data_IF_969398419054
#
_entry.id   IF_969398419054
#
_cell.length_a   1.000
_cell.length_b   1.000
_cell.length_c   1.000
_cell.angle_alpha   90.00
_cell.angle_beta   90.00
_cell.angle_gamma   90.00
#
_symmetry.space_group_name_H-M   'P 1'
#
loop_
_entity.id
_entity.type
_entity.pdbx_description
1 polymer ?
#
# COMPACT_ATOMS: atom_id res chain seq x y z
N UNK A 1 0.66 -8.24 25.98
CA UNK A 1 0.90 -7.90 24.47
C UNK A 1 -0.07 -7.09 23.92
N UNK A 2 0.97 -5.73 23.21
CA UNK A 2 -0.01 -4.90 22.62
C UNK A 2 0.74 -5.48 21.01
N UNK A 3 -0.56 -6.01 19.72
CA UNK A 3 -0.39 -6.32 18.73
C UNK A 3 -0.70 -5.17 17.78
N UNK A 4 0.15 -4.95 16.71
CA UNK A 4 -0.15 -3.57 15.66
C UNK A 4 0.43 -4.50 14.34
N UNK A 5 -1.01 -4.76 13.24
CA UNK A 5 -1.15 -4.95 12.03
C UNK A 5 -0.32 -4.45 11.32
N UNK A 6 0.81 -3.83 10.52
CA UNK A 6 1.16 -3.69 9.33
C UNK A 6 0.48 -3.76 8.26
N UNK A 7 -0.62 -3.26 7.33
CA UNK A 7 -1.36 -3.55 6.32
C UNK A 7 -1.60 -2.62 5.05
N UNK A 8 -1.43 -3.19 3.81
CA UNK A 8 -1.49 -2.41 2.46
C UNK A 8 -1.19 -3.27 1.39
N UNK A 9 -2.06 -3.27 0.49
CA UNK A 9 -2.53 -4.23 -1.00
C UNK A 9 -1.28 -3.87 -2.10
N UNK A 10 -1.00 -2.30 -1.50
CA UNK A 10 0.42 -1.97 -2.30
C UNK A 10 1.93 -2.72 -2.28
N UNK A 11 2.26 -3.33 -3.01
CA UNK A 11 3.40 -3.69 -2.73
C UNK A 11 4.49 -2.58 -2.86
N UNK A 12 6.15 -2.56 -2.06
CA UNK A 12 6.90 -1.29 -1.89
C UNK A 12 6.63 -0.08 -1.68
N UNK A 13 4.91 0.30 -0.03
CA UNK A 13 4.80 1.30 0.30
C UNK A 13 5.40 1.53 1.62
N UNK A 14 6.50 -0.17 2.06
CA UNK A 14 7.35 0.11 3.62
C UNK A 14 6.17 -0.56 4.44
N UNK A 15 5.82 -1.22 3.76
CA UNK A 15 5.17 -2.61 5.26
C UNK A 15 6.40 -3.38 6.15
N UNK A 16 7.35 -3.89 5.35
CA UNK A 16 8.13 -4.71 6.08
C UNK A 16 9.40 -3.47 6.79
N UNK A 17 9.69 -2.99 6.07
CA UNK A 17 10.55 -1.94 6.48
C UNK A 17 9.86 -1.05 7.34
N UNK A 18 8.77 -0.61 7.66
CA UNK A 18 8.02 -0.05 8.24
C UNK A 18 7.87 -1.09 10.10
N UNK A 19 7.52 -2.48 9.37
CA UNK A 19 7.78 -3.91 10.76
C UNK A 19 8.49 -3.73 10.87
N UNK A 20 10.11 -4.20 10.39
CA UNK A 20 11.40 -4.25 11.19
C UNK A 20 11.53 -3.24 11.72
N UNK A 21 11.60 -2.02 11.29
CA UNK A 21 12.21 -0.95 12.50
C UNK A 21 11.06 -0.70 13.47
N UNK A 22 10.20 -0.15 13.40
CA UNK A 22 9.35 -0.45 14.61
C UNK A 22 9.48 -1.50 15.70
N UNK A 23 9.56 -2.53 15.10
CA UNK A 23 9.89 -4.09 16.41
C UNK A 23 11.57 -3.86 16.85
N UNK A 24 12.19 -3.06 15.93
CA UNK A 24 13.53 -2.62 16.45
C UNK A 24 13.50 -1.60 17.07
N UNK A 25 13.25 -0.78 17.33
CA UNK A 25 13.24 0.61 18.10
C UNK A 25 12.77 0.56 19.27
N UNK A 26 11.32 -0.80 19.14
CA UNK A 26 10.72 -1.17 20.60
C UNK A 26 11.18 -1.87 21.37
N UNK A 27 12.21 -2.76 20.73
CA UNK A 27 13.22 -3.86 21.26
C UNK A 27 14.12 -3.11 21.97
N UNK A 28 15.08 -2.31 21.47
CA UNK A 28 16.22 -0.93 21.71
C UNK A 28 15.83 -0.07 23.00
N UNK A 29 14.16 0.04 23.06
CA UNK A 29 13.50 0.83 24.01
C UNK A 29 13.73 -0.29 25.24
N UNK A 30 13.57 -1.10 25.53
CA UNK A 30 14.08 -2.34 26.26
C UNK A 30 12.39 -2.88 26.51
N UNK A 31 11.62 -3.04 25.68
CA UNK A 31 10.30 -4.14 25.08
C UNK A 31 10.59 -4.95 24.66
N UNK A 32 9.96 -6.45 25.28
CA UNK A 32 10.10 -8.02 24.57
C UNK A 32 8.90 -7.21 23.13
N UNK A 33 9.48 -7.80 22.21
CA UNK A 33 9.21 -7.33 20.89
C UNK A 33 8.97 -8.40 20.59
N UNK A 34 7.80 -8.90 19.81
CA UNK A 34 7.83 -10.15 18.72
C UNK A 34 7.54 -9.47 17.46
N UNK A 35 8.45 -9.76 16.24
CA UNK A 35 7.87 -9.40 14.55
C UNK A 35 7.46 -10.84 14.65
N UNK A 36 6.41 -10.68 13.36
CA UNK A 36 5.93 -11.59 13.15
C UNK A 36 5.57 -11.47 11.54
N UNK A 37 6.61 -12.27 10.79
CA UNK A 37 6.13 -12.55 9.27
C UNK A 37 5.19 -13.29 8.19
N UNK A 38 4.36 -12.31 8.22
CA UNK A 38 2.81 -13.20 7.49
C UNK A 38 3.00 -13.27 5.93
N UNK A 39 4.07 -12.54 5.35
CA UNK A 39 4.15 -12.10 4.20
C UNK A 39 5.11 -13.68 3.13
N UNK A 40 4.55 -14.26 2.31
CA UNK A 40 5.14 -15.72 1.95
C UNK A 40 6.70 -15.64 1.28
N UNK A 41 6.92 -13.93 1.31
CA UNK A 41 8.19 -13.30 0.40
C UNK A 41 9.38 -13.23 1.62
N UNK A 42 8.64 -13.63 2.54
CA UNK A 42 9.97 -13.79 4.14
C UNK A 42 11.10 -12.75 4.07
N UNK A 43 10.39 -11.26 3.68
CA UNK A 43 11.69 -9.90 3.63
C UNK A 43 11.62 -9.93 5.33
N UNK A 44 11.13 -10.01 6.10
CA UNK A 44 11.45 -10.08 7.26
C UNK A 44 12.81 -10.71 7.82
N UNK A 45 12.84 -11.90 7.47
CA UNK A 45 14.09 -12.77 7.65
C UNK A 45 15.59 -11.87 7.07
N UNK A 46 15.14 -11.93 6.11
CA UNK A 46 16.31 -11.42 5.15
C UNK A 46 16.63 -9.86 5.80
N UNK A 47 15.77 -8.84 5.71
CA UNK A 47 16.13 -7.89 6.01
C UNK A 47 16.57 -7.65 7.74
N UNK A 48 16.69 -9.05 8.15
CA UNK A 48 17.09 -8.93 9.64
C UNK A 48 18.52 -10.34 10.09
N UNK A 49 18.94 -10.45 8.79
CA UNK A 49 20.16 -11.63 8.42
C UNK A 49 19.90 -13.14 8.93
N UNK A 50 18.43 -13.27 9.14
CA UNK A 50 18.36 -14.77 9.35
C UNK A 50 18.20 -15.38 7.90
N UNK A 51 18.80 -16.32 8.15
CA UNK A 51 18.95 -17.23 7.40
C UNK A 51 18.15 -18.69 6.89
N UNK A 52 17.42 -18.45 5.93
CA UNK A 52 16.33 -18.93 5.26
C UNK A 52 16.05 -20.54 5.30
N UNK A 53 17.60 -21.00 5.09
CA UNK A 53 17.95 -21.89 4.61
C UNK A 53 17.83 -22.98 5.96
N UNK A 54 17.85 -22.60 6.88
CA UNK A 54 18.22 -22.99 8.52
C UNK A 54 16.83 -22.79 8.92
N UNK A 55 16.10 -22.76 8.33
CA UNK A 55 14.58 -21.87 9.52
C UNK A 55 13.92 -23.44 9.30
N UNK A 56 13.31 -24.25 10.96
CA UNK A 56 13.49 -25.55 10.70
C UNK A 56 11.68 -25.08 11.07
N UNK A 57 10.64 -24.10 11.70
CA UNK A 57 9.72 -24.19 11.79
C UNK A 57 9.61 -22.61 11.65
N UNK A 58 8.27 -22.34 10.92
CA UNK A 58 7.57 -21.13 10.49
C UNK A 58 6.39 -20.58 11.11
N UNK A 59 5.54 -19.41 10.84
CA UNK A 59 4.23 -18.97 10.94
C UNK A 59 3.64 -19.86 10.29
N UNK A 60 3.91 -20.34 9.39
CA UNK A 60 2.82 -21.60 8.60
C UNK A 60 2.10 -22.73 9.06
N UNK A 61 4.13 -23.30 10.12
CA UNK A 61 3.69 -24.26 10.82
C UNK A 61 3.03 -23.81 12.61
N UNK A 62 3.25 -22.74 12.51
CA UNK A 62 2.34 -22.41 13.90
C UNK A 62 1.20 -22.32 13.52
N UNK A 63 0.57 -21.25 12.86
CA UNK A 63 -1.15 -21.50 13.03
C UNK A 63 -1.40 -22.45 11.96
N UNK A 64 -1.29 -23.82 11.68
CA UNK A 64 -1.28 -25.08 11.03
C UNK A 64 -1.46 -26.02 12.67
N UNK A 65 -0.72 -25.79 13.77
CA UNK A 65 -0.79 -26.15 14.91
C UNK A 65 -2.08 -26.78 15.24
N UNK A 66 -2.54 -27.93 16.01
CA UNK A 66 -3.28 -28.05 16.86
C UNK A 66 -3.43 -28.02 18.07
N UNK A 67 -3.86 -26.97 18.22
CA UNK A 67 -3.25 -26.35 19.59
C UNK A 67 -3.87 -27.09 20.95
N UNK A 68 -3.85 -28.54 21.49
CA UNK A 68 -4.31 -28.60 22.05
C UNK A 68 -3.43 -28.62 23.26
N UNK A 69 -1.90 -28.47 23.13
CA UNK A 69 -1.22 -28.14 23.77
C UNK A 69 -0.64 -26.62 23.15
N UNK A 70 -0.48 -25.30 23.90
CA UNK A 70 -0.14 -24.48 23.37
C UNK A 70 1.73 -25.03 22.72
N UNK A 71 1.68 -24.51 21.49
CA UNK A 71 3.11 -24.52 21.35
C UNK A 71 4.09 -24.22 21.72
N UNK A 72 5.31 -24.73 21.97
CA UNK A 72 6.30 -23.13 23.00
C UNK A 72 6.71 -22.27 21.82
N UNK A 73 7.29 -21.14 22.22
CA UNK A 73 7.30 -20.08 21.56
C UNK A 73 8.54 -20.38 21.18
N UNK A 74 9.71 -20.56 22.13
CA UNK A 74 11.27 -21.19 21.85
C UNK A 74 11.54 -22.23 20.32
N UNK A 75 10.40 -22.87 20.19
CA UNK A 75 11.07 -23.83 19.03
C UNK A 75 10.08 -23.14 17.51
N UNK A 76 9.69 -21.74 17.51
CA UNK A 76 8.98 -21.29 16.58
C UNK A 76 9.96 -19.55 15.71
N UNK A 77 10.38 -19.32 17.25
CA UNK A 77 11.13 -18.20 17.08
C UNK A 77 12.93 -18.17 17.45
N UNK A 78 13.14 -16.98 16.47
CA UNK A 78 14.31 -16.68 16.38
C UNK A 78 15.01 -15.38 16.88
N UNK A 79 16.14 -15.58 17.67
CA UNK A 79 16.58 -14.46 18.29
C UNK A 79 17.49 -13.39 17.28
N UNK A 80 16.68 -12.25 16.96
CA UNK A 80 17.66 -11.44 15.57
C UNK A 80 18.40 -10.40 16.53
N UNK A 81 17.78 -9.86 18.23
CA UNK A 81 18.71 -9.23 18.76
C UNK A 81 18.36 -8.80 20.22
N UNK A 82 18.54 -8.30 21.18
CA UNK A 82 18.44 -8.06 22.35
C UNK A 82 16.77 -8.00 22.56
N UNK A 83 15.64 -8.35 23.20
CA UNK A 83 14.54 -8.10 23.17
C UNK A 83 13.68 -7.88 22.06
N UNK A 84 14.51 -8.45 20.57
CA UNK A 84 13.69 -8.51 19.36
C UNK A 84 13.54 -9.87 19.34
N UNK A 85 12.69 -10.85 18.75
CA UNK A 85 12.35 -12.29 18.48
C UNK A 85 11.68 -12.26 16.72
N UNK A 86 12.08 -12.90 16.14
CA UNK A 86 11.01 -13.23 14.96
C UNK A 86 10.34 -14.60 15.19
N UNK A 87 9.04 -14.45 14.58
CA UNK A 87 8.43 -15.50 13.45
C UNK A 87 8.58 -15.66 11.93
N UNK A 88 9.49 -15.94 11.64
CA UNK A 88 9.40 -15.85 10.31
C UNK A 88 8.55 -16.63 9.48
N UNK A 89 8.64 -16.33 8.20
CA UNK A 89 7.86 -16.99 6.96
C UNK A 89 8.68 -17.90 6.06
N UNK A 90 7.92 -18.32 5.11
CA UNK A 90 8.53 -18.21 4.25
C UNK A 90 7.77 -19.19 2.94
N UNK A 91 8.45 -19.10 2.00
CA UNK A 91 7.19 -19.36 0.93
C UNK A 91 6.46 -20.47 0.74
N UNK A 92 6.46 -21.10 1.59
CA UNK A 92 5.17 -22.47 1.76
C UNK A 92 3.97 -21.70 2.32
N UNK A 93 4.00 -20.40 3.20
CA UNK A 93 3.05 -20.12 3.36
C UNK A 93 2.22 -19.72 2.22
N UNK A 94 2.37 -19.22 1.14
CA UNK A 94 1.34 -19.25 -0.08
C UNK A 94 1.15 -20.01 -0.59
N UNK A 95 0.88 -21.48 -0.40
CA UNK A 95 0.52 -22.52 -0.74
C UNK A 95 -0.60 -22.99 0.19
N UNK A 96 -0.11 -22.58 1.76
CA UNK A 96 -0.98 -22.25 2.75
C UNK A 96 -2.35 -21.57 2.41
N UNK A 97 -2.08 -20.30 2.29
CA UNK A 97 -3.40 -19.45 2.21
C UNK A 97 -3.85 -19.74 0.90
N UNK A 98 -3.48 -20.33 -0.49
CA UNK A 98 -4.25 -20.65 -1.60
C UNK A 98 -5.88 -21.21 -1.20
N UNK A 99 -6.81 -21.12 -2.30
CA UNK A 99 -8.00 -21.55 -2.07
C UNK A 99 -8.84 -22.69 -1.51
N UNK A 100 -7.62 -23.83 -1.97
CA UNK A 100 -8.02 -25.64 -1.26
C UNK A 100 -6.87 -25.30 -0.97
N UNK A 101 -5.70 -24.54 -0.05
CA UNK A 101 -4.77 -24.83 1.24
C UNK A 101 -5.15 -25.35 2.26
N UNK A 102 -4.32 -25.84 2.86
CA UNK A 102 -4.30 -26.72 4.25
C UNK A 102 -4.99 -25.95 5.36
N UNK A 103 -5.04 -24.60 5.42
CA UNK A 103 -5.67 -23.11 6.28
C UNK A 103 -7.19 -23.29 5.85
N UNK A 104 -7.76 -22.91 4.60
CA UNK A 104 -9.01 -23.16 4.20
C UNK A 104 -9.97 -24.16 4.15
N UNK A 105 -9.51 -25.33 4.40
CA UNK A 105 -10.16 -26.30 5.38
C UNK A 105 -10.48 -26.94 6.49
N UNK A 106 -10.34 -24.92 6.96
CA UNK A 106 -9.56 -25.04 9.25
C UNK A 106 -11.19 -24.30 9.31
N UNK A 107 -11.86 -24.91 10.60
CA UNK A 107 -12.93 -24.45 11.08
C UNK A 107 -12.53 -23.18 11.07
N UNK A 108 -11.69 -22.71 11.84
CA UNK A 108 -11.20 -21.77 12.56
C UNK A 108 -10.06 -20.22 11.78
N UNK A 109 -9.80 -20.82 10.40
CA UNK A 109 -8.99 -20.10 9.66
C UNK A 109 -8.89 -19.09 9.21
N UNK A 110 -9.37 -18.09 9.79
CA UNK A 110 -9.11 -16.69 9.96
C UNK A 110 -8.83 -16.22 11.52
N UNK A 111 -8.38 -16.64 12.34
CA UNK A 111 -8.12 -16.62 13.99
C UNK A 111 -7.33 -17.71 14.67
N UNK A 112 -6.54 -18.18 13.36
CA UNK A 112 -5.20 -19.03 13.84
C UNK A 112 -4.36 -18.18 14.65
N UNK A 113 -3.80 -17.28 13.71
CA UNK A 113 -2.75 -16.33 14.35
C UNK A 113 -2.75 -15.98 16.01
N UNK A 114 -4.33 -15.11 15.98
CA UNK A 114 -4.68 -14.62 17.52
C UNK A 114 -4.22 -15.94 18.38
N UNK A 115 -4.92 -17.02 18.10
CA UNK A 115 -4.62 -18.45 19.18
C UNK A 115 -2.99 -18.16 19.86
N UNK A 116 -2.49 -18.62 18.33
CA UNK A 116 -0.74 -18.73 18.79
C UNK A 116 -0.17 -17.56 19.35
N UNK A 117 -0.31 -16.22 19.02
CA UNK A 117 -0.15 -15.30 20.08
C UNK A 117 -0.67 -14.76 20.83
N UNK A 118 -1.80 -15.36 21.60
CA UNK A 118 -2.57 -15.30 22.90
C UNK A 118 -2.02 -16.52 23.77
N UNK A 119 -1.29 -17.34 22.67
CA UNK A 119 -0.31 -18.65 23.72
C UNK A 119 1.07 -18.20 24.19
N UNK A 120 1.29 -17.35 23.47
CA UNK A 120 2.77 -16.64 23.78
C UNK A 120 2.60 -15.12 24.66
N UNK A 121 1.49 -14.48 24.49
CA UNK A 121 0.96 -13.15 25.04
C UNK A 121 1.84 -12.69 26.62
N UNK A 122 2.46 -13.80 27.53
CA UNK A 122 2.80 -13.54 28.61
C UNK A 122 4.89 -13.19 28.57
N UNK A 123 5.18 -13.74 27.11
CA UNK A 123 6.77 -13.69 26.69
C UNK A 123 7.14 -12.28 26.26
N UNK A 124 5.65 -10.96 25.83
CA UNK A 124 6.24 -10.42 25.35
C UNK A 124 5.21 -8.71 25.58
N UNK A 125 5.60 -7.77 25.69
CA UNK A 125 4.88 -6.47 25.79
C UNK A 125 4.47 -5.79 24.52
N UNK A 126 5.22 -5.96 22.91
CA UNK A 126 4.41 -6.06 21.85
C UNK A 126 4.95 -7.01 20.97
N UNK A 127 3.50 -6.83 19.73
CA UNK A 127 3.98 -8.12 18.74
C UNK A 127 3.82 -6.79 17.40
N UNK A 128 4.33 -6.85 16.61
CA UNK A 128 4.31 -6.04 15.16
C UNK A 128 4.30 -6.68 14.26
N UNK A 129 3.22 -7.16 13.07
CA UNK A 129 2.54 -7.99 12.49
C UNK A 129 3.20 -7.74 10.76
N UNK A 130 4.14 -8.28 10.09
CA UNK A 130 4.00 -7.22 8.48
C UNK A 130 3.47 -8.52 7.53
N UNK A 131 2.13 -7.48 7.13
CA UNK A 131 0.96 -8.62 6.08
C UNK A 131 1.57 -8.52 4.68
N UNK A 132 0.85 -9.67 3.88
CA UNK A 132 1.03 -9.71 2.81
C UNK A 132 0.63 -8.35 1.62
N UNK A 133 1.16 -8.07 0.66
CA UNK A 133 0.35 -7.24 -0.21
C UNK A 133 -0.98 -7.89 -0.54
N UNK A 134 -1.47 -8.71 -0.50
CA UNK A 134 -3.02 -9.33 -0.82
C UNK A 134 -4.10 -9.36 0.54
N UNK A 135 -4.76 -8.90 -0.01
CA UNK A 135 -6.05 -8.97 1.39
C UNK A 135 -6.52 -10.04 1.63
N UNK A 136 -5.76 -11.54 1.61
CA UNK A 136 -5.89 -12.87 1.89
C UNK A 136 -6.14 -13.36 3.06
N UNK A 137 -6.60 -14.63 3.18
CA UNK A 137 -7.07 -14.86 4.43
C UNK A 137 -5.53 -14.76 5.81
N UNK A 138 -4.10 -14.89 5.49
CA UNK A 138 -3.12 -14.14 6.12
C UNK A 138 -3.42 -13.24 6.97
N UNK A 139 -3.93 -12.32 5.77
CA UNK A 139 -4.20 -10.69 6.41
C UNK A 139 -5.22 -10.61 7.46
N UNK A 140 -6.50 -11.42 6.77
CA UNK A 140 -7.52 -11.82 7.82
C UNK A 140 -7.05 -12.53 9.47
N UNK A 141 -5.90 -12.88 9.39
CA UNK A 141 -5.66 -13.44 10.99
C UNK A 141 -5.08 -12.50 11.06
N UNK A 142 -3.75 -11.33 10.68
CA UNK A 142 -3.21 -10.48 11.18
C UNK A 142 -4.31 -9.25 11.79
N UNK A 143 -5.37 -9.03 10.84
CA UNK A 143 -6.45 -8.44 11.47
C UNK A 143 -7.26 -9.01 12.80
N UNK A 144 -7.72 -9.76 12.88
CA UNK A 144 -8.31 -10.82 13.89
C UNK A 144 -7.06 -10.53 15.36
N UNK A 145 -6.07 -10.24 15.32
CA UNK A 145 -5.02 -10.31 16.30
C UNK A 145 -4.85 -8.83 16.15
N UNK A 146 -5.32 -8.29 15.86
CA UNK A 146 -4.65 -6.55 15.69
C UNK A 146 -5.38 -5.97 16.73
N UNK A 147 -4.64 -5.15 18.06
CA UNK A 147 -4.91 -4.11 18.36
C UNK A 147 -4.99 -2.65 17.84
N UNK A 148 -3.96 -2.58 16.98
CA UNK A 148 -4.24 -1.35 15.88
C UNK A 148 -3.74 -1.48 14.43
N UNK A 149 -4.39 -1.14 13.69
CA UNK A 149 -4.33 -1.52 12.28
C UNK A 149 -3.08 -0.32 11.92
N UNK A 150 -2.30 -0.48 11.45
CA UNK A 150 -0.87 0.45 10.36
C UNK A 150 -1.31 0.27 9.24
N UNK A 151 -1.56 1.12 8.47
CA UNK A 151 -1.56 1.73 7.30
C UNK A 151 -0.48 2.55 6.41
N UNK A 152 0.85 2.21 5.63
CA UNK A 152 1.89 2.60 5.15
C UNK A 152 1.13 3.26 4.03
N UNK A 153 1.46 4.30 3.75
CA UNK A 153 1.14 5.44 2.51
C UNK A 153 2.35 5.92 1.86
N UNK A 154 2.62 5.74 0.72
CA UNK A 154 3.94 5.79 -0.14
C UNK A 154 3.56 7.30 -0.10
N UNK A 155 3.97 8.18 -0.39
CA UNK A 155 3.77 9.85 -0.97
C UNK A 155 4.31 10.44 -2.36
N UNK A 156 4.26 8.84 -3.58
CA UNK A 156 4.23 8.72 -4.55
C UNK A 156 3.35 9.63 -5.27
N UNK A 157 3.73 9.42 -6.59
CA UNK A 157 2.74 9.98 -7.87
C UNK A 157 1.43 9.82 -8.43
N UNK A 158 1.26 8.08 -7.87
CA UNK A 158 0.55 6.82 -8.15
C UNK A 158 -0.34 6.25 -6.66
N UNK A 159 0.62 7.48 -5.35
CA UNK A 159 -0.57 7.09 -4.42
C UNK A 159 -1.50 7.76 -4.07
N UNK A 160 -2.32 8.92 -4.64
CA UNK A 160 -3.05 9.87 -3.87
C UNK A 160 -4.59 8.87 -4.54
N UNK A 161 -4.74 8.33 -5.30
CA UNK A 161 -5.74 7.64 -5.80
C UNK A 161 -5.73 6.36 -5.60
N UNK A 162 -3.90 5.39 -5.71
CA UNK A 162 -4.16 4.21 -4.86
C UNK A 162 -4.48 4.47 -3.14
N UNK A 163 -3.97 5.59 -3.09
CA UNK A 163 -4.31 5.54 -1.22
C UNK A 163 -5.80 5.15 -0.75
N UNK A 164 -6.59 6.56 -1.52
CA UNK A 164 -7.83 6.23 -1.29
C UNK A 164 -8.63 5.41 -1.68
N UNK A 165 -8.45 4.65 -2.46
CA UNK A 165 -8.77 2.75 -3.07
C UNK A 165 -8.38 1.81 -2.13
N UNK A 166 -7.35 2.26 -1.10
CA UNK A 166 -6.36 1.10 -0.12
C UNK A 166 -7.07 1.61 0.78
N UNK A 167 -7.62 2.60 1.18
CA UNK A 167 -8.38 3.19 2.42
C UNK A 167 -9.54 2.38 2.49
N UNK A 168 -10.53 2.97 1.17
CA UNK A 168 -11.82 2.09 1.71
C UNK A 168 -11.81 1.17 0.97
N UNK A 169 -10.86 0.09 1.13
CA UNK A 169 -10.47 -1.09 0.82
C UNK A 169 -10.48 -2.06 2.59
N UNK A 170 -9.42 -1.25 2.82
CA UNK A 170 -9.29 -1.68 4.46
C UNK A 170 -10.39 -1.31 5.92
N UNK A 171 -11.13 -0.29 5.14
CA UNK A 171 -12.17 0.11 6.33
C UNK A 171 -13.36 -0.48 6.05
N UNK A 172 -13.51 -1.38 4.26
CA UNK A 172 -14.90 -2.09 4.12
C UNK A 172 -14.61 -3.14 4.41
N UNK A 173 -12.81 -3.80 4.74
CA UNK A 173 -12.19 -5.33 5.58
C UNK A 173 -12.88 -5.23 6.76
N UNK A 174 -11.84 -3.61 7.41
CA UNK A 174 -12.77 -3.65 8.66
C UNK A 174 -13.87 -4.02 9.63
N UNK A 175 -14.64 -2.96 8.50
CA UNK A 175 -16.08 -2.75 9.14
C UNK A 175 -16.72 -4.50 9.28
N UNK A 176 -16.39 -5.16 7.98
CA UNK A 176 -16.96 -6.45 8.14
C UNK A 176 -16.28 -7.85 8.96
N UNK A 177 -15.43 -7.70 10.17
CA UNK A 177 -15.06 -8.20 10.92
C UNK A 177 -16.04 -8.07 12.53
N UNK A 178 -16.92 -7.34 12.51
CA UNK A 178 -17.93 -7.11 13.89
C UNK A 178 -17.25 -6.59 15.44
N UNK A 179 -15.41 -6.61 15.05
CA UNK A 179 -15.08 -5.75 15.89
C UNK A 179 -14.42 -3.95 15.29
N UNK A 180 -14.41 -2.74 15.54
CA UNK A 180 -13.97 -1.96 15.58
C UNK A 180 -12.83 -1.94 15.98
N UNK A 181 -11.99 -2.06 15.12
CA UNK A 181 -10.46 -2.35 14.85
C UNK A 181 -10.06 -0.63 14.63
N UNK A 182 -9.18 0.10 15.83
CA UNK A 182 -8.38 1.17 14.88
C UNK A 182 -7.64 0.82 13.82
N UNK A 183 -7.64 1.89 12.94
CA UNK A 183 -6.53 2.18 12.05
C UNK A 183 -5.74 3.10 11.90
N UNK A 184 -5.06 3.56 11.26
CA UNK A 184 -4.12 4.85 11.60
C UNK A 184 -3.36 4.98 9.96
N UNK A 185 -3.21 5.77 9.14
CA UNK A 185 -2.73 6.45 8.00
C UNK A 185 -0.74 6.70 8.59
N UNK A 186 0.28 5.99 8.00
CA UNK A 186 1.16 6.19 8.12
C UNK A 186 1.89 6.83 6.71
N UNK A 187 1.93 8.00 6.84
CA UNK A 187 2.86 8.87 5.51
C UNK A 187 3.89 8.01 5.73
N UNK A 188 4.06 7.03 4.44
CA UNK A 188 6.11 6.56 4.45
C UNK A 188 6.59 6.73 3.20
N UNK A 189 8.22 7.18 2.73
CA UNK A 189 8.80 7.53 1.85
C UNK A 189 8.71 8.96 1.50
N UNK A 190 8.67 9.82 2.55
CA UNK A 190 8.27 11.36 2.39
C UNK A 190 9.31 12.43 1.84
N UNK A 191 8.95 12.91 1.02
CA UNK A 191 10.70 13.28 0.24
C UNK A 191 9.65 15.07 0.41
N UNK A 192 10.50 15.50 1.74
CA UNK A 192 9.89 16.76 1.81
C UNK A 192 10.33 17.81 0.81
N UNK A 193 11.57 17.58 -0.01
CA UNK A 193 11.74 18.34 -1.74
C UNK A 193 11.13 18.39 -2.36
N UNK A 194 9.92 17.38 -2.07
CA UNK A 194 9.19 17.24 -3.32
C UNK A 194 7.98 17.60 -3.16
N UNK A 195 7.05 18.61 -3.99
CA UNK A 195 6.56 19.29 -3.90
C UNK A 195 4.83 18.07 -3.85
N UNK A 196 5.08 16.92 -4.77
CA UNK A 196 4.33 16.16 -4.97
C UNK A 196 4.11 15.43 -3.92
N UNK A 197 5.46 14.87 -3.07
CA UNK A 197 5.41 14.08 -1.66
C UNK A 197 4.32 15.26 -0.58
N UNK A 198 4.49 16.40 -0.42
CA UNK A 198 3.57 17.46 0.30
C UNK A 198 2.64 17.78 0.01
N UNK A 199 1.86 17.43 -1.04
CA UNK A 199 0.47 17.67 -1.73
C UNK A 199 -0.44 16.29 -1.37
N UNK A 200 0.48 15.15 -1.35
CA UNK A 200 -0.16 13.77 -0.71
C UNK A 200 -0.28 13.66 0.68
N UNK A 201 0.48 14.03 1.22
CA UNK A 201 0.44 14.29 3.06
C UNK A 201 -0.79 15.58 3.02
N UNK A 202 -0.52 16.22 2.55
CA UNK A 202 -1.54 17.49 2.90
C UNK A 202 -2.96 17.24 2.26
N UNK A 203 -3.25 16.42 1.76
CA UNK A 203 -4.74 15.58 0.93
C UNK A 203 -4.81 14.57 1.42
N UNK A 204 -4.14 13.68 1.92
CA UNK A 204 -4.07 13.03 3.30
C UNK A 204 -4.73 13.74 4.74
N UNK A 205 -4.33 14.30 4.91
CA UNK A 205 -4.74 15.37 5.98
C UNK A 205 -6.38 16.02 6.03
N UNK A 206 -6.24 16.13 4.69
CA UNK A 206 -7.54 16.84 4.59
C UNK A 206 -9.16 15.53 4.10
N UNK A 207 -8.24 14.59 4.07
CA UNK A 207 -9.89 13.40 3.17
C UNK A 207 -9.74 12.85 4.73
N UNK A 208 -8.50 12.15 5.84
CA UNK A 208 -8.44 11.88 6.45
C UNK A 208 -8.08 12.06 8.21
N UNK A 209 -8.37 13.35 8.50
CA UNK A 209 -7.93 13.60 9.52
C UNK A 209 -7.22 13.28 10.94
N UNK A 210 -8.98 12.27 11.01
CA UNK A 210 -9.12 11.48 12.28
C UNK A 210 -7.90 10.04 12.12
N UNK A 211 -7.46 9.14 10.94
CA UNK A 211 -7.05 8.46 10.61
C UNK A 211 -5.70 8.46 10.51
N UNK A 212 -5.01 9.72 9.54
CA UNK A 212 -3.76 10.33 9.90
C UNK A 212 -2.87 10.01 11.08
N UNK A 213 -1.75 9.73 10.95
CA UNK A 213 -0.80 9.56 12.30
C UNK A 213 -0.26 11.72 11.70
N UNK A 214 0.25 12.08 12.99
CA UNK A 214 0.97 13.18 13.10
C UNK A 214 2.12 13.47 12.87
N UNK A 215 2.36 12.56 12.36
CA UNK A 215 3.92 12.07 12.21
C UNK A 215 4.01 11.05 11.03
N UNK A 216 5.34 11.20 9.97
CA UNK A 216 5.58 10.64 8.70
C UNK A 216 7.46 9.81 8.77
N UNK A 217 7.66 8.89 7.99
CA UNK A 217 8.32 8.16 8.09
C UNK A 217 9.07 8.55 6.43
N UNK A 218 10.14 9.24 6.35
CA UNK A 218 10.84 9.82 5.26
C UNK A 218 11.54 8.87 4.61
N UNK A 219 11.70 9.30 3.24
CA UNK A 219 12.98 8.67 2.34
C UNK A 219 14.01 9.00 2.88
N UNK A 220 14.60 7.55 3.31
CA UNK A 220 16.26 7.78 4.28
C UNK A 220 16.46 6.54 3.30
N UNK A 221 17.91 6.96 2.64
CA UNK A 221 18.98 5.83 2.07
C UNK A 221 19.14 4.66 3.31
N UNK A 222 19.41 5.32 4.37
CA UNK A 222 20.23 4.73 5.30
C UNK A 222 19.05 2.89 5.65
N UNK A 223 17.66 3.08 5.37
CA UNK A 223 17.27 2.13 5.39
C UNK A 223 16.86 0.54 4.46
N UNK A 224 17.66 1.41 3.17
CA UNK A 224 17.60 0.72 2.25
C UNK A 224 18.82 -0.05 2.39
N UNK A 225 19.57 0.46 2.93
CA UNK A 225 21.22 -0.11 2.68
C UNK A 225 21.24 -1.37 4.28
N UNK A 226 21.02 -0.64 5.57
CA UNK A 226 20.26 -1.55 6.23
C UNK A 226 19.88 -2.73 6.18
N UNK A 227 18.65 -2.60 5.44
CA UNK A 227 17.65 -4.13 4.55
C UNK A 227 18.94 -4.94 3.72
N UNK A 228 19.85 -4.25 2.97
CA UNK A 228 21.03 -5.20 2.52
C UNK A 228 22.10 -5.92 2.77
N UNK A 229 22.03 -5.22 4.36
CA UNK A 229 23.40 -5.72 4.84
C UNK A 229 22.57 -6.56 6.19
N UNK A 230 20.96 -6.86 6.27
CA UNK A 230 20.31 -7.74 6.55
C UNK A 230 20.61 -7.36 8.28
N UNK A 231 20.37 -6.02 8.20
CA UNK A 231 20.56 -4.94 9.93
C UNK A 231 19.07 -4.38 10.00
N UNK A 232 18.37 -4.31 11.32
CA UNK A 232 17.67 -3.28 11.40
C UNK A 232 18.38 -1.96 11.66
N UNK A 233 17.91 -0.82 11.22
CA UNK A 233 18.17 0.63 11.69
C UNK A 233 19.00 0.99 12.49
N UNK A 234 18.81 0.76 13.41
CA UNK A 234 18.72 0.83 14.82
C UNK A 234 20.13 0.16 15.34
N UNK A 235 20.81 -1.05 14.34
CA UNK A 235 22.17 -1.58 14.27
C UNK A 235 22.59 -0.90 13.19
N UNK A 236 22.37 -0.62 11.98
CA UNK A 236 22.67 -0.54 10.76
C UNK A 236 23.19 1.61 10.89
N UNK A 237 22.64 2.58 11.40
CA UNK A 237 22.59 3.41 11.86
C UNK A 237 22.02 4.80 12.91
N UNK A 238 22.33 4.01 14.22
CA UNK A 238 21.85 4.00 15.24
C UNK A 238 21.37 5.84 15.36
N UNK A 239 21.97 6.71 14.94
CA UNK A 239 22.11 8.41 14.74
C UNK A 239 21.52 9.21 14.23
N UNK A 240 21.05 7.53 12.74
CA UNK A 240 20.28 8.63 11.81
C UNK A 240 18.88 9.09 12.13
N UNK A 241 18.78 10.25 11.04
CA UNK A 241 16.74 10.36 11.42
C UNK A 241 16.27 9.63 10.79
N UNK A 242 16.34 8.62 10.26
CA UNK A 242 15.42 7.69 10.37
C UNK A 242 15.46 6.58 11.50
N UNK A 243 16.15 6.42 12.20
CA UNK A 243 15.63 5.98 13.44
C UNK A 243 14.99 6.96 14.33
N UNK A 244 14.76 8.43 14.27
CA UNK A 244 14.30 9.50 14.88
C UNK A 244 12.67 9.16 14.46
N UNK A 245 12.21 9.09 12.61
CA UNK A 245 11.34 9.01 12.21
C UNK A 245 10.54 7.67 13.14
N UNK A 246 10.70 6.29 13.59
CA UNK A 246 10.66 5.23 13.78
C UNK A 246 10.13 5.78 15.38
N UNK A 247 11.37 6.10 16.34
CA UNK A 247 11.64 6.85 17.74
C UNK A 247 9.85 7.44 17.61
N UNK A 248 9.52 8.58 16.96
CA UNK A 248 8.11 9.00 17.27
C UNK A 248 7.14 8.07 16.90
N UNK A 249 6.96 7.38 15.87
CA UNK A 249 6.23 6.08 15.88
C UNK A 249 6.32 5.07 17.11
N UNK A 250 7.47 4.56 17.44
CA UNK A 250 6.84 3.76 18.62
C UNK A 250 6.49 4.59 19.80
N UNK A 251 6.50 6.11 20.31
CA UNK A 251 5.96 6.89 21.23
C UNK A 251 4.50 7.33 21.08
N UNK A 252 4.54 7.59 19.60
CA UNK A 252 3.15 7.51 19.86
C UNK A 252 2.39 6.08 20.03
N UNK A 253 2.93 5.43 19.28
CA UNK A 253 1.86 3.87 19.91
C UNK A 253 2.27 3.45 21.74
N UNK A 254 3.00 3.85 22.00
CA UNK A 254 2.94 3.67 23.65
C UNK A 254 2.11 4.43 24.29
N UNK A 255 1.64 5.85 23.47
CA UNK A 255 0.45 6.62 24.24
C UNK A 255 -1.13 6.40 23.89
N UNK A 256 -0.69 5.83 22.64
CA UNK A 256 -2.23 5.80 22.00
C UNK A 256 -2.95 4.27 22.23
N UNK A 257 -2.08 3.00 22.12
CA UNK A 257 -2.52 1.53 22.35
C UNK A 257 -1.97 1.62 23.84
N UNK A 258 -2.83 1.71 25.13
CA UNK A 258 -2.54 1.46 26.11
C UNK A 258 -2.61 0.29 26.50
N UNK A 259 -3.52 -0.42 26.76
CA UNK A 259 -3.67 -2.08 26.66
C UNK A 259 -3.64 -2.99 25.52
N UNK A 260 -3.33 -4.04 25.40
CA UNK A 260 -3.62 -4.88 24.29
C UNK A 260 -4.61 -6.07 24.84
N UNK A 261 -5.84 -5.86 24.10
CA UNK A 261 -7.33 -6.46 24.29
C UNK A 261 -7.52 -7.30 23.08
N UNK A 262 -6.67 -7.16 21.92
CA UNK A 262 -7.65 -8.13 20.60
C UNK A 262 -7.15 -8.96 20.98
N UNK A 263 -6.56 -9.79 21.84
CA UNK A 263 -6.36 -11.47 22.45
C UNK A 263 -6.91 -11.50 23.25
N UNK A 264 -8.19 -10.96 23.81
CA UNK A 264 -8.98 -11.28 24.91
C UNK A 264 -10.02 -12.22 24.60
N UNK A 265 -10.15 -13.34 25.00
CA UNK A 265 -11.27 -14.24 24.55
C UNK A 265 -10.66 -15.13 23.81
N UNK A 266 -9.01 -15.34 23.29
CA UNK A 266 -8.34 -16.37 22.85
C UNK A 266 -7.59 -17.29 23.82
N UNK A 267 -7.62 -16.93 25.39
CA UNK A 267 -7.50 -17.49 26.25
C UNK A 267 -8.31 -18.74 26.84
N UNK A 268 -7.52 -19.92 27.04
CA UNK A 268 -7.67 -20.88 27.63
C UNK A 268 -9.09 -21.38 27.02
N UNK A 269 -8.88 -21.58 25.42
CA UNK A 269 -10.26 -21.80 24.36
C UNK A 269 -10.58 -24.03 24.44
N UNK A 270 -11.28 -24.11 25.82
CA UNK A 270 -10.77 -25.46 25.34
C UNK A 270 -12.45 -26.17 25.01
N UNK A 271 -12.27 -27.52 24.45
CA UNK A 271 -12.81 -28.05 23.42
C UNK A 271 -14.40 -27.80 23.66
N UNK A 272 -15.05 -27.19 24.69
CA UNK A 272 -16.37 -26.68 25.00
C UNK A 272 -16.81 -25.43 23.89
N UNK A 273 -15.64 -24.42 23.86
CA UNK A 273 -15.87 -22.87 22.98
C UNK A 273 -15.90 -23.45 21.37
N UNK A 274 -14.99 -24.96 21.20
CA UNK A 274 -15.77 -25.45 20.00
C UNK A 274 -16.83 -25.34 19.67
N UNK A 275 -17.56 -25.91 20.33
CA UNK A 275 -19.20 -26.07 20.42
C UNK A 275 -20.17 -25.15 20.04
N UNK A 276 -19.29 -23.77 21.21
CA UNK A 276 -19.95 -22.48 20.79
C UNK A 276 -19.59 -21.90 19.54
N UNK A 277 -18.17 -21.83 19.17
CA UNK A 277 -18.21 -21.75 17.96
C UNK A 277 -18.46 -22.19 16.87
N UNK A 278 -18.97 -23.88 16.81
CA UNK A 278 -19.94 -24.45 15.82
C UNK A 278 -21.17 -23.88 15.86
N UNK A 279 -21.81 -22.71 16.51
CA UNK A 279 -23.13 -22.14 16.89
C UNK A 279 -22.69 -20.45 16.32
N UNK A 280 -21.41 -20.39 16.06
CA UNK A 280 -21.80 -18.79 15.48
C UNK A 280 -22.04 -18.48 13.90
N UNK A 281 -23.40 -17.62 14.33
CA UNK A 281 -24.14 -17.19 12.67
C UNK A 281 -22.75 -16.52 11.55
N UNK A 282 -21.76 -16.15 12.12
CA UNK A 282 -20.86 -15.85 11.50
C UNK A 282 -19.73 -16.87 10.46
N UNK A 283 -20.32 -17.82 10.50
CA UNK A 283 -20.14 -19.18 10.21
C UNK A 283 -18.74 -19.35 8.56
N UNK A 284 -19.40 -18.33 7.77
CA UNK A 284 -18.60 -17.72 6.77
C UNK A 284 -17.68 -16.64 6.65
N UNK A 285 -16.25 -16.83 7.01
CA UNK A 285 -15.47 -15.51 6.61
C UNK A 285 -16.18 -15.40 5.53
N UNK A 286 -16.54 -13.90 5.15
CA UNK A 286 -16.70 -13.20 3.82
C UNK A 286 -16.03 -14.33 3.03
N UNK A 287 -16.96 -15.08 2.08
CA UNK A 287 -16.77 -15.09 0.78
C UNK A 287 -16.72 -13.62 -0.15
N UNK A 288 -15.32 -13.23 0.11
CA UNK A 288 -14.90 -12.23 -1.12
C UNK A 288 -14.91 -13.18 -2.32
N UNK A 289 -15.51 -13.30 -2.96
CA UNK A 289 -15.50 -13.33 -4.45
C UNK A 289 -14.41 -12.75 -4.70
N UNK A 290 -13.15 -13.04 -5.19
CA UNK A 290 -12.21 -12.63 -5.91
C UNK A 290 -12.60 -11.77 -6.33
N UNK A 291 -12.20 -10.23 -6.37
CA UNK A 291 -12.52 -9.28 -7.29
C UNK A 291 -12.57 -9.35 -8.55
N UNK A 292 -13.32 -10.05 -9.37
CA UNK A 292 -13.36 -9.67 -10.55
C UNK A 292 -14.39 -8.34 -10.49
N UNK A 293 -13.84 -8.12 -11.64
CA UNK A 293 -14.45 -6.30 -12.11
C UNK A 293 -15.46 -6.67 -12.64
N UNK A 294 -16.38 -6.51 -11.15
CA UNK A 294 -18.33 -6.34 -12.13
C UNK A 294 -17.85 -5.20 -13.25
N UNK A 295 -18.35 -5.13 -14.44
CA UNK A 295 -18.09 -4.66 -15.13
C UNK A 295 -19.39 -3.44 -14.53
N UNK A 296 -18.72 -2.31 -14.72
CA UNK A 296 -19.63 -1.25 -14.40
C UNK A 296 -21.24 -1.13 -14.96
N UNK A 297 -22.09 -0.60 -14.41
CA UNK A 297 -23.35 -0.78 -14.91
C UNK A 297 -23.16 0.23 -16.06
N UNK A 298 -23.83 -0.25 -17.43
CA UNK A 298 -23.84 1.01 -18.56
C UNK A 298 -24.49 2.00 -18.12
N UNK A 299 -23.64 3.69 -17.72
CA UNK A 299 -24.90 4.02 -17.87
C UNK A 299 -25.42 4.93 -19.08
N UNK A 300 -26.58 4.68 -19.67
CA UNK A 300 -27.18 4.90 -20.47
C UNK A 300 -27.23 6.65 -21.04
N UNK A 301 -26.95 7.14 -21.91
CA UNK A 301 -26.73 8.38 -21.45
C UNK A 301 -28.08 8.70 -22.21
N UNK A 302 -28.01 9.83 -21.34
CA UNK A 302 -29.37 10.85 -21.09
C UNK A 302 -29.34 11.69 -22.45
N UNK A 303 -30.22 11.97 -22.48
CA UNK A 303 -30.10 13.09 -24.44
C UNK A 303 -30.17 14.65 -23.53
N UNK A 304 -28.88 14.84 -24.28
CA UNK A 304 -28.33 16.48 -23.77
C UNK A 304 -29.54 17.28 -24.50
N UNK A 305 -30.16 17.92 -23.55
CA UNK A 305 -31.10 19.10 -23.47
C UNK A 305 -29.97 20.36 -23.95
N UNK A 306 -30.61 21.22 -24.87
CA UNK A 306 -29.99 22.49 -25.57
C UNK A 306 -29.80 23.60 -24.80
N UNK A 307 -28.49 24.48 -24.73
CA UNK A 307 -28.67 25.74 -24.10
C UNK A 307 -29.25 26.88 -24.83
N UNK A 308 -30.13 27.25 -23.93
CA UNK A 308 -30.45 28.45 -24.76
C UNK A 308 -29.82 29.65 -23.50
N UNK A 309 -28.89 30.43 -24.49
CA UNK A 309 -28.08 31.76 -23.92
C UNK A 309 -28.79 32.91 -23.81
N UNK A 310 -29.14 33.49 -22.19
CA UNK A 310 -29.53 34.78 -22.53
C UNK A 310 -28.57 35.82 -21.48
N UNK A 311 -27.64 36.95 -22.05
CA UNK A 311 -26.97 38.00 -21.27
C UNK A 311 -27.90 38.59 -20.64
N UNK A 312 -27.09 39.15 -19.71
CA UNK A 312 -27.46 40.89 -19.09
C UNK A 312 -25.98 41.33 -17.99
N UNK A 313 -25.58 42.18 -18.12
CA UNK A 313 -24.44 42.56 -17.52
C UNK A 313 -25.15 43.66 -16.18
N UNK A 314 -24.20 44.46 -15.60
CA UNK A 314 -24.12 44.59 -14.06
C UNK A 314 -25.64 45.89 -13.47
N UNK A 315 -25.90 45.72 -12.07
CA UNK A 315 -25.92 47.19 -11.39
C UNK A 315 -25.18 47.01 -10.39
N UNK A 316 -25.07 48.41 -9.81
CA UNK A 316 -24.06 48.58 -8.68
C UNK A 316 -24.63 49.29 -7.55
N UNK A 317 -24.16 49.42 -6.58
CA UNK A 317 -24.89 50.47 -5.13
C UNK A 317 -24.22 49.45 -4.13
N UNK A 318 -23.47 49.78 -2.66
CA UNK A 318 -22.89 51.39 -2.57
C UNK A 318 -22.96 51.26 -0.88
N UNK A 319 -22.32 52.02 -0.38
CA UNK A 319 -22.42 52.32 1.56
C UNK A 319 -21.46 51.19 2.32
N UNK A 320 -20.11 51.74 2.87
CA UNK A 320 -19.98 52.98 3.01
C UNK A 320 -20.10 52.65 4.85
N UNK A 321 -18.48 53.71 5.56
CA UNK A 321 -18.34 53.99 7.13
C UNK A 321 -18.00 52.62 8.30
N UNK A 322 -17.03 52.60 8.84
CA UNK A 322 -16.03 54.10 9.53
C UNK A 322 -15.36 53.38 11.07
N UNK A 323 -14.26 53.64 11.26
CA UNK A 323 -13.84 53.88 12.26
C UNK A 323 -12.69 52.56 13.03
N UNK A 324 -11.54 52.83 12.67
CA UNK A 324 -10.72 53.62 13.93
C UNK A 324 -11.35 53.11 15.86
N UNK A 325 -10.38 52.87 16.01
CA UNK A 325 -8.91 53.35 16.73
C UNK A 325 -8.27 52.46 18.24
N UNK A 326 -6.98 52.48 18.24
CA UNK A 326 -6.17 52.71 19.54
C UNK A 326 -5.85 51.13 19.92
N UNK A 327 -4.32 51.15 20.35
CA UNK A 327 -3.26 50.52 21.22
C UNK A 327 -3.64 51.50 22.27
N UNK A 328 -2.88 50.84 23.39
CA UNK A 328 -1.52 51.54 24.34
C UNK A 328 -0.90 50.50 24.88
N UNK A 329 0.28 50.90 25.34
CA UNK A 329 1.68 50.44 25.65
C UNK A 329 1.69 49.79 27.01
N UNK A 330 2.70 49.09 27.13
CA UNK A 330 3.51 49.24 28.55
C UNK A 330 3.39 48.03 30.08
N UNK A 331 3.98 47.16 29.55
CA UNK A 331 4.78 46.43 31.11
C UNK A 331 4.64 46.47 32.29
N UNK A 332 5.28 45.21 32.96
CA UNK A 332 6.41 44.94 33.79
C UNK A 332 6.75 43.75 33.92
N UNK A 333 8.01 43.69 33.73
CA UNK A 333 8.65 42.09 34.79
C UNK A 333 8.00 41.09 35.41
N UNK A 334 7.68 39.40 35.40
CA UNK A 334 9.05 38.81 35.95
C UNK A 334 9.27 37.47 34.90
N UNK A 335 10.61 37.04 35.39
CA UNK A 335 11.16 35.51 34.59
C UNK A 335 10.85 34.26 35.49
N UNK A 336 10.57 33.75 34.55
CA UNK A 336 10.86 31.99 34.67
C UNK A 336 9.49 31.07 33.96
N UNK A 337 9.81 30.95 32.71
CA UNK A 337 10.19 29.16 32.56
C UNK A 337 10.33 29.19 30.68
N UNK A 338 11.25 28.94 30.42
CA UNK A 338 11.76 28.91 28.97
C UNK A 338 12.05 27.21 28.15
N UNK A 339 11.18 26.11 28.29
CA UNK A 339 11.73 25.13 27.60
C UNK A 339 10.12 24.43 26.61
N UNK A 340 8.96 25.05 26.98
CA UNK A 340 7.75 24.19 26.15
C UNK A 340 7.25 24.84 24.82
N UNK A 341 7.67 26.13 24.79
CA UNK A 341 6.78 26.25 23.45
C UNK A 341 7.41 26.84 21.73
N UNK A 342 8.45 25.94 21.93
CA UNK A 342 9.48 25.92 20.44
C UNK A 342 8.93 24.79 19.38
N UNK A 343 7.90 24.12 20.12
CA UNK A 343 7.73 22.63 19.02
C UNK A 343 6.04 23.00 18.65
N UNK A 344 5.10 23.79 19.15
CA UNK A 344 3.79 24.17 18.51
C UNK A 344 3.75 25.70 17.83
N UNK A 345 4.95 26.08 17.74
CA UNK A 345 5.01 26.99 16.88
C UNK A 345 5.21 26.72 15.82
N UNK A 346 5.95 26.02 15.25
CA UNK A 346 6.07 25.67 13.88
C UNK A 346 5.20 24.90 12.90
N UNK A 347 3.97 24.28 13.29
CA UNK A 347 3.13 23.94 12.93
C UNK A 347 2.29 25.04 12.45
N UNK A 348 1.67 25.68 13.35
CA UNK A 348 1.10 27.03 13.45
C UNK A 348 1.62 27.87 11.97
N UNK A 349 2.73 28.01 12.01
CA UNK A 349 3.57 28.81 10.80
C UNK A 349 3.72 28.08 9.64
N UNK A 350 3.26 27.31 9.67
CA UNK A 350 3.26 26.25 8.52
C UNK A 350 1.96 26.15 7.71
N UNK A 351 1.34 25.61 8.65
CA UNK A 351 0.06 26.34 8.46
C UNK A 351 -0.79 27.73 7.68
N UNK A 352 0.13 28.97 8.55
CA UNK A 352 -0.45 29.97 8.07
C UNK A 352 0.42 30.34 6.76
N UNK A 353 1.49 30.17 6.45
CA UNK A 353 2.51 30.03 5.32
C UNK A 353 1.60 29.53 4.40
N UNK A 354 1.16 28.84 4.00
CA UNK A 354 0.70 27.55 3.50
C UNK A 354 -0.96 28.64 2.93
N UNK A 355 -1.49 29.16 3.70
CA UNK A 355 -2.75 30.29 3.43
C UNK A 355 -2.61 31.16 2.71
N UNK A 356 -0.94 31.73 2.53
CA UNK A 356 -0.92 33.20 1.83
C UNK A 356 -0.19 33.11 0.60
N UNK A 357 -0.22 31.48 0.20
CA UNK A 357 0.27 31.14 -1.07
C UNK A 357 -0.66 31.51 -2.16
N UNK A 358 -0.75 32.36 -3.38
CA UNK A 358 -1.38 32.52 -4.56
C UNK A 358 -1.83 31.70 -5.29
N UNK A 359 -3.28 31.55 -5.38
CA UNK A 359 -4.20 30.59 -5.75
C UNK A 359 -3.88 30.20 -7.22
N UNK A 360 -2.61 29.55 -7.98
CA UNK A 360 -2.41 29.30 -9.03
C UNK A 360 -3.33 28.54 -9.92
N UNK A 361 -4.36 27.84 -9.51
CA UNK A 361 -5.08 26.19 -10.24
C UNK A 361 -6.59 27.22 -10.88
N UNK A 362 -5.61 26.94 -12.29
CA UNK A 362 -6.33 26.86 -13.39
C UNK A 362 -5.54 26.76 -14.78
N UNK A 363 -5.17 25.50 -15.34
CA UNK A 363 -6.21 24.50 -16.12
C UNK A 363 -5.35 23.57 -16.23
N UNK A 364 -6.11 21.99 -15.85
CA UNK A 364 -6.16 20.96 -16.73
C UNK A 364 -7.05 19.76 -16.06
N UNK A 365 -8.08 19.34 -17.03
CA UNK A 365 -9.21 18.54 -16.28
C UNK A 365 -8.60 17.11 -16.90
N UNK A 366 -9.06 16.08 -16.11
CA UNK A 366 -8.95 14.33 -15.89
C UNK A 366 -8.48 13.49 -17.11
N UNK A 367 -7.19 12.79 -17.07
CA UNK A 367 -7.98 11.53 -17.36
C UNK A 367 -6.67 10.69 -17.10
N UNK A 368 -6.20 9.16 -17.46
CA UNK A 368 -6.70 8.56 -18.44
C UNK A 368 -5.82 9.10 -19.70
N UNK A 369 -4.65 9.57 -19.37
CA UNK A 369 -4.22 9.88 -20.51
C UNK A 369 -3.56 9.43 -21.80
N UNK A 370 -4.29 8.18 -22.05
CA UNK A 370 -3.92 7.24 -23.50
C UNK A 370 -2.77 7.01 -23.94
N UNK A 371 -1.58 7.35 -22.66
CA UNK A 371 -0.39 6.84 -22.87
C UNK A 371 -0.22 5.22 -22.49
N UNK A 372 0.88 4.43 -22.72
CA UNK A 372 1.76 3.24 -22.64
C UNK A 372 1.37 1.96 -23.95
N UNK A 373 1.18 1.04 -23.62
CA UNK A 373 0.89 0.24 -24.74
C UNK A 373 -0.63 -0.53 -24.65
N UNK A 374 -1.07 -0.72 -25.72
CA UNK A 374 -2.19 -0.99 -25.99
C UNK A 374 -2.51 -2.07 -26.70
N UNK A 375 -2.53 -3.38 -26.60
CA UNK A 375 -3.09 -4.93 -28.02
C UNK A 375 -4.27 -4.87 -28.24
N UNK A 376 -4.95 -4.84 -29.45
CA UNK A 376 -6.51 -4.77 -29.85
C UNK A 376 -6.32 -6.20 -30.45
N UNK A 377 -7.51 -6.88 -30.25
CA UNK A 377 -8.19 -8.34 -30.74
C UNK A 377 -7.93 -8.35 -32.42
N UNK A 378 -7.31 -7.42 -32.81
CA UNK A 378 -7.01 -7.14 -34.34
C UNK A 378 -5.48 -7.60 -34.63
N UNK A 379 -4.60 -7.74 -33.55
CA UNK A 379 -3.20 -8.18 -33.66
C UNK A 379 -2.68 -6.84 -33.62
N UNK A 380 -3.38 -5.53 -33.49
CA UNK A 380 -2.53 -4.38 -33.44
C UNK A 380 -2.30 -3.52 -32.38
N UNK A 381 -1.01 -3.74 -32.00
CA UNK A 381 0.03 -3.01 -30.79
C UNK A 381 0.02 -1.32 -31.25
N UNK A 382 -0.62 -0.49 -30.22
CA UNK A 382 -0.65 0.27 -30.43
C UNK A 382 0.57 1.12 -29.31
N UNK A 383 1.70 1.32 -29.23
CA UNK A 383 2.60 2.39 -28.36
C UNK A 383 2.10 3.94 -28.29
N UNK A 384 1.79 4.35 -27.07
CA UNK A 384 1.73 5.68 -26.98
C UNK A 384 2.61 6.80 -25.97
N UNK A 385 3.20 7.60 -26.52
CA UNK A 385 4.07 8.38 -25.32
C UNK A 385 3.51 9.88 -25.13
N UNK A 386 4.64 10.19 -23.88
CA UNK A 386 3.97 11.98 -24.45
C UNK A 386 4.51 12.74 -25.15
N UNK A 387 4.38 13.92 -25.90
CA UNK A 387 4.76 14.52 -26.56
C UNK A 387 5.95 14.73 -26.16
N UNK A 388 7.27 14.88 -26.81
CA UNK A 388 8.54 15.31 -26.46
C UNK A 388 9.30 15.09 -27.58
N UNK A 389 10.61 16.32 -27.30
CA UNK A 389 11.75 16.59 -28.62
C UNK A 389 12.18 15.79 -28.73
N UNK A 390 12.73 14.69 -27.66
CA UNK A 390 13.55 13.63 -27.95
C UNK A 390 13.12 12.49 -29.13
N UNK A 391 13.90 11.93 -29.59
CA UNK A 391 13.84 10.80 -30.89
C UNK A 391 13.67 9.56 -30.10
N UNK A 392 12.45 8.90 -30.41
CA UNK A 392 11.78 8.05 -30.04
C UNK A 392 11.55 6.68 -30.75
N UNK A 393 11.76 4.97 -30.50
CA UNK A 393 11.30 4.53 -31.42
C UNK A 393 10.84 3.24 -30.51
N UNK A 394 10.75 2.31 -30.85
CA UNK A 394 10.54 1.04 -30.50
C UNK A 394 11.61 -0.23 -30.48
N UNK A 395 11.90 -1.35 -29.87
CA UNK A 395 12.56 -2.21 -30.07
C UNK A 395 11.87 -3.74 -29.80
N UNK A 396 11.90 -4.63 -29.81
CA UNK A 396 12.05 -5.78 -29.40
C UNK A 396 11.91 -6.92 -30.50
N UNK A 397 11.53 -7.96 -29.85
CA UNK A 397 12.24 -9.54 -30.95
C UNK A 397 11.27 -9.15 -31.98
N UNK A 398 10.29 -8.68 -32.36
CA UNK A 398 9.48 -8.56 -33.60
C UNK A 398 9.83 -7.54 -34.73
N UNK A 399 10.98 -6.69 -34.29
CA UNK A 399 11.67 -5.85 -35.71
C UNK A 399 13.33 -6.28 -35.10
N UNK A 400 13.48 -7.31 -34.50
CA UNK A 400 15.09 -7.80 -34.71
C UNK A 400 15.91 -7.25 -33.60
N UNK A 401 15.51 -5.88 -32.68
CA UNK A 401 15.88 -5.19 -31.36
C UNK A 401 16.39 -3.71 -32.37
N UNK A 402 15.94 -3.44 -33.42
CA UNK A 402 16.48 -3.00 -34.42
C UNK A 402 15.96 -0.95 -33.72
N UNK A 403 16.97 -0.04 -34.04
CA UNK A 403 16.36 1.28 -33.13
C UNK A 403 15.79 2.06 -34.05
N UNK A 404 16.27 2.18 -35.24
CA UNK A 404 15.49 2.69 -36.28
C UNK A 404 13.92 2.30 -37.29
N UNK A 405 13.53 1.00 -36.57
CA UNK A 405 12.71 0.07 -37.27
C UNK A 405 11.17 0.57 -36.50
N UNK A 406 11.15 1.10 -35.73
CA UNK A 406 9.44 1.33 -35.39
C UNK A 406 9.41 2.78 -34.74
N UNK A 407 9.84 3.97 -35.08
CA UNK A 407 9.97 5.62 -34.84
C UNK A 407 8.43 5.67 -34.41
N UNK A 408 8.22 6.87 -33.33
CA UNK A 408 7.38 7.29 -32.86
C UNK A 408 6.91 8.59 -33.83
N UNK A 409 5.72 8.56 -33.64
CA UNK A 409 4.92 9.87 -34.76
C UNK A 409 4.12 10.57 -34.07
N UNK A 410 4.33 11.92 -34.22
CA UNK A 410 3.39 12.88 -33.85
C UNK A 410 2.19 12.46 -34.04
N UNK A 411 0.70 12.66 -32.96
CA UNK A 411 -0.51 12.48 -32.83
C UNK A 411 -1.44 13.76 -33.84
N UNK A 412 -2.40 13.53 -34.84
CA UNK A 412 -2.78 14.88 -34.85
C UNK A 412 -2.82 16.16 -34.38
N UNK A 413 -3.53 15.61 -32.70
CA UNK A 413 -3.25 17.04 -32.07
C UNK A 413 -1.75 17.56 -31.51
N UNK A 414 -0.55 16.84 -31.41
CA UNK A 414 0.42 17.27 -30.87
C UNK A 414 0.67 16.69 -29.36
N UNK A 415 0.02 15.96 -29.03
CA UNK A 415 -0.10 15.85 -27.59
C UNK A 415 0.53 14.68 -27.43
N UNK A 416 0.54 13.71 -28.50
CA UNK A 416 1.18 12.63 -27.81
C UNK A 416 2.46 11.89 -29.34
N UNK A 417 2.76 11.15 -29.00
CA UNK A 417 4.11 10.20 -29.77
C UNK A 417 3.34 8.85 -29.75
N UNK A 418 2.70 8.08 -30.97
CA UNK A 418 2.56 6.83 -31.37
C UNK A 418 3.24 5.75 -32.39
N UNK A 419 3.64 4.64 -32.08
CA UNK A 419 4.20 3.77 -33.12
C UNK A 419 3.26 2.67 -32.84
N UNK A 420 2.92 2.17 -33.97
CA UNK A 420 1.71 0.66 -34.44
C UNK A 420 2.65 -0.36 -34.94
N UNK A 421 2.55 -1.20 -34.51
CA UNK A 421 2.56 -2.86 -35.27
C UNK A 421 1.92 -4.35 -35.12
N UNK A 422 1.48 -4.46 -36.82
CA UNK A 422 0.43 -5.58 -36.23
C UNK A 422 1.50 -6.95 -35.42
N UNK A 423 0.94 -7.87 -34.57
CA UNK A 423 2.34 -9.03 -33.89
C UNK A 423 0.70 -10.15 -34.10
N UNK A 424 1.14 -11.89 -34.09
CA UNK A 424 0.87 -12.55 -33.76
C UNK A 424 0.22 -12.66 -32.24
N UNK A 425 -1.29 -13.30 -31.90
CA UNK A 425 -1.45 -13.61 -30.76
C UNK A 425 0.15 -14.28 -30.05
N UNK A 426 0.29 -14.01 -28.20
CA UNK A 426 0.71 -14.41 -27.81
C UNK A 426 2.03 -13.17 -26.82
N UNK A 427 2.86 -13.14 -26.31
CA UNK A 427 3.94 -12.50 -25.13
C UNK A 427 4.90 -11.88 -25.92
N UNK A 428 4.63 -10.71 -26.16
CA UNK A 428 6.19 -10.04 -27.09
C UNK A 428 6.62 -9.20 -26.17
N UNK A 429 8.11 -9.22 -26.18
CA UNK A 429 8.95 -8.25 -25.37
C UNK A 429 9.52 -7.55 -25.93
N UNK A 430 9.24 -6.17 -25.14
CA UNK A 430 10.32 -4.41 -26.23
C UNK A 430 11.02 -3.72 -24.92
N UNK A 431 11.30 -2.82 -25.64
CA UNK A 431 11.98 -1.73 -25.29
C UNK A 431 11.40 -0.13 -26.13
N UNK A 432 11.75 0.78 -25.07
CA UNK A 432 11.79 2.10 -25.60
C UNK A 432 13.26 2.66 -26.31
N UNK A 433 13.51 3.34 -27.23
CA UNK A 433 14.79 3.76 -27.12
C UNK A 433 14.36 5.30 -27.52
N UNK A 434 15.31 5.94 -26.31
CA UNK A 434 15.45 7.45 -25.99
C UNK A 434 16.60 8.12 -27.31
N UNK A 435 16.97 9.12 -27.52
CA UNK A 435 17.81 9.30 -28.00
C UNK A 435 18.90 8.63 -28.42
N UNK A 436 18.44 7.29 -28.84
CA UNK A 436 19.54 5.83 -29.23
C UNK A 436 19.89 5.16 -28.04
N UNK A 437 19.31 5.85 -26.65
CA UNK A 437 19.61 5.20 -25.68
C UNK A 437 18.50 3.96 -25.30
N UNK A 438 18.50 2.55 -25.00
CA UNK A 438 17.54 1.80 -24.83
C UNK A 438 16.94 1.69 -23.28
N UNK A 439 15.51 2.29 -23.07
CA UNK A 439 15.01 2.03 -21.83
C UNK A 439 13.86 1.96 -21.84
N UNK A 440 13.41 1.31 -20.48
CA UNK A 440 11.94 0.65 -20.26
C UNK A 440 11.03 1.49 -20.26
N UNK A 441 10.10 0.97 -21.23
CA UNK A 441 8.29 1.41 -21.06
C UNK A 441 7.99 1.68 -19.78
N UNK A 442 8.27 2.86 -19.15
CA UNK A 442 7.79 3.62 -17.96
C UNK A 442 6.06 3.54 -17.71
N UNK A 443 5.50 3.86 -18.48
CA UNK A 443 3.75 3.64 -18.63
C UNK A 443 3.58 2.06 -19.16
N UNK A 444 4.52 0.83 -18.84
CA UNK A 444 4.14 -0.41 -18.93
C UNK A 444 4.44 -1.07 -17.72
N UNK A 445 3.77 -1.60 -16.77
CA UNK A 445 4.43 -2.04 -15.66
C UNK A 445 4.52 -3.53 -15.93
N UNK A 446 4.24 -4.30 -17.06
CA UNK A 446 4.25 -5.34 -17.51
C UNK A 446 6.00 -5.76 -17.84
N UNK A 447 7.25 -6.20 -17.27
CA UNK A 447 8.20 -6.36 -17.39
C UNK A 447 9.23 -7.77 -16.53
N UNK A 448 9.86 -7.90 -17.50
CA UNK A 448 10.81 -9.11 -16.16
C UNK A 448 12.23 -8.77 -16.85
N UNK A 449 13.19 -9.12 -15.68
CA UNK A 449 14.69 -8.49 -15.85
C UNK A 449 15.01 -9.78 -15.11
N UNK A 450 16.22 -10.14 -16.01
CA UNK A 450 17.20 -11.36 -15.53
C UNK A 450 19.09 -10.69 -15.22
N UNK A 451 19.20 -11.11 -14.33
CA UNK A 451 20.52 -10.87 -13.93
C UNK A 451 21.65 -10.97 -14.60
N UNK A 452 22.05 -9.31 -15.04
CA UNK A 452 22.98 -9.08 -16.16
C UNK A 452 22.63 -8.70 -16.85
N UNK A 453 21.54 -8.58 -17.71
CA UNK A 453 20.47 -8.27 -18.99
C UNK A 453 19.64 -6.78 -18.63
N UNK A 454 19.42 -5.87 -19.04
CA UNK A 454 18.56 -5.28 -19.12
C UNK A 454 17.41 -5.67 -19.13
N UNK A 455 16.52 -5.49 -18.17
CA UNK A 455 14.98 -6.14 -18.53
C UNK A 455 13.95 -5.78 -19.49
N UNK A 456 13.40 -6.09 -19.78
CA UNK A 456 12.45 -5.78 -20.68
C UNK A 456 11.01 -5.93 -20.45
N UNK A 457 9.97 -5.03 -21.21
CA UNK A 457 8.95 -4.87 -21.17
C UNK A 457 8.00 -5.69 -21.62
N UNK A 458 6.69 -6.58 -21.73
CA UNK A 458 6.10 -7.00 -22.07
C UNK A 458 4.46 -6.74 -22.40
N UNK A 459 4.18 -7.14 -23.77
CA UNK A 459 2.72 -7.10 -24.27
C UNK A 459 2.13 -8.40 -24.61
N UNK A 460 0.62 -8.57 -24.34
CA UNK A 460 0.21 -9.49 -24.66
C UNK A 460 -0.84 -9.23 -25.51
N UNK A 461 -0.78 -9.87 -26.71
CA UNK A 461 -1.87 -9.92 -27.84
C UNK A 461 -2.57 -11.26 -27.58
N UNK A 462 -3.87 -10.62 -27.32
CA UNK A 462 -5.04 -11.40 -27.00
C UNK A 462 -4.66 -12.31 -28.42
N UNK A 463 -5.28 -14.12 -28.28
CA UNK A 463 -6.50 -14.71 -28.94
C UNK A 463 -7.42 -14.04 -29.86
N UNK A 464 -7.49 -14.12 -31.03
CA UNK A 464 -8.85 -14.06 -32.23
C UNK A 464 -9.48 -15.20 -31.66
N UNK A 465 -10.67 -14.43 -31.00
CA UNK A 465 -11.98 -15.31 -30.56
C UNK A 465 -12.74 -15.93 -31.28
N UNK A 466 -12.40 -17.38 -30.60
CA UNK A 466 -12.96 -18.39 -31.64
C UNK A 466 -14.23 -18.29 -32.32
N UNK A 467 -14.46 -18.50 -33.36
CA UNK A 467 -16.10 -17.76 -33.74
C UNK A 467 -17.18 -19.09 -33.20
N UNK A 468 -18.02 -18.34 -31.95
CA UNK A 468 -19.00 -18.55 -31.29
C UNK A 468 -20.07 -19.98 -32.24
N UNK A 469 -19.62 -21.25 -32.07
CA UNK A 469 -20.36 -22.17 -32.34
C UNK A 469 -22.02 -22.51 -31.67
N UNK A 470 -22.12 -21.65 -30.54
CA UNK A 470 -23.38 -21.07 -30.18
C UNK A 470 -24.19 -20.20 -30.98
N UNK A 471 -23.66 -19.37 -31.23
CA UNK A 471 -24.85 -18.48 -32.30
C UNK A 471 -25.15 -19.09 -33.66
N UNK A 472 -24.24 -20.22 -34.16
CA UNK A 472 -24.58 -20.82 -35.70
C UNK A 472 -25.62 -21.71 -35.21
N UNK A 473 -25.55 -22.71 -33.73
CA UNK A 473 -26.77 -23.63 -33.53
C UNK A 473 -28.15 -22.96 -33.33
N UNK A 474 -27.97 -21.65 -32.26
CA UNK A 474 -29.29 -21.01 -32.42
C UNK A 474 -30.18 -19.78 -33.96
N UNK A 475 -29.01 -19.96 -34.57
CA UNK A 475 -29.60 -19.32 -35.91
C UNK A 475 -30.19 -20.60 -36.83
N UNK A 476 -30.05 -21.53 -36.76
CA UNK A 476 -30.40 -22.69 -37.27
C UNK A 476 -31.45 -23.47 -36.63
N UNK A 477 -32.09 -23.24 -35.61
CA UNK A 477 -33.37 -23.42 -35.23
C UNK A 477 -34.45 -22.58 -35.60
N UNK A 478 -34.16 -21.52 -35.65
CA UNK A 478 -34.98 -20.54 -36.68
C UNK A 478 -35.23 -20.28 -37.59
N UNK A 479 -34.75 -21.50 -38.41
CA UNK A 479 -35.00 -21.50 -40.13
C UNK A 479 -35.56 -22.86 -40.35
N UNK A 480 -36.65 -23.43 -39.90
CA UNK A 480 -37.19 -25.19 -39.46
C UNK A 480 -38.49 -24.75 -39.09
#
# INVERSE_FOLDING_TARGET
MRVVAIVNQKGGCGKTTTAVNLAAVLARDGARTLLVDMDPQSHCAAGLGVPEQTLERTVADAILADHASAPSADDYLWDVARNLRLLPSSVSLAALEAPSGPLASRLDRDRRLARVLSAWRGGFDWCVVDCPPTIGLLTFNALRAADLVLVPVETGYFSLKGAERQIETIQAVVRRFGRDIPFRLLPTLVNESRALSRDVVATLARRFPDALLPLSVREHEELRDAASYGQAITEFAPESEAVRDFDALARWLREEVPDGRALDGYDGMSASVRVALERDPLREPPVIETFAVRPEPTLQPEPAAHAEFAASAPTARGGVSSGSDRLPDRATDRVADRATDRATDRATDLAARLRMLPDRARTAAPAGGGFGVRAGRDGVVVFTQPSSPRTMSVVGAFNGWRHDALPFRATTDGARLEAQVALPPGRHAYRIVVDGVETLDEFNLHRTAQPGELGVNLVEVPAPAAPDHRAALHAAEYRR
#
